data_IF_672971851015
#
_entry.id   IF_672971851015
#
_cell.length_a   1.000
_cell.length_b   1.000
_cell.length_c   1.000
_cell.angle_alpha   90.00
_cell.angle_beta   90.00
_cell.angle_gamma   90.00
#
_symmetry.space_group_name_H-M   'P 1'
#
loop_
_entity.id
_entity.type
_entity.pdbx_description
1 polymer ?
#
# COMPACT_ATOMS: atom_id res chain seq x y z
N UNK A 1 41.61 26.37 14.57
CA UNK A 1 40.49 27.58 14.42
C UNK A 1 40.91 28.18 13.54
N UNK A 2 40.26 27.85 12.21
CA UNK A 2 39.99 28.82 11.25
C UNK A 2 38.41 28.14 10.33
N UNK A 3 37.80 29.21 10.52
CA UNK A 3 36.17 28.62 10.11
C UNK A 3 36.01 28.72 8.27
N UNK A 4 36.04 27.77 7.55
CA UNK A 4 35.67 27.63 6.09
C UNK A 4 34.44 28.09 5.81
N UNK A 5 34.20 29.43 5.20
CA UNK A 5 32.75 29.38 5.25
C UNK A 5 32.39 28.98 3.46
N UNK A 6 32.25 27.57 3.27
CA UNK A 6 31.57 27.04 2.17
C UNK A 6 29.99 27.61 1.89
N UNK A 7 30.10 28.24 0.73
CA UNK A 7 28.78 28.59 0.01
C UNK A 7 28.19 27.24 -0.53
N UNK A 8 27.66 26.75 0.32
CA UNK A 8 26.68 26.11 -1.20
C UNK A 8 25.64 27.05 -1.65
N UNK A 9 25.55 27.34 -2.92
CA UNK A 9 24.63 27.55 -3.62
C UNK A 9 24.02 26.13 -4.49
N UNK A 10 22.67 26.09 -4.18
CA UNK A 10 22.24 25.32 -4.92
C UNK A 10 21.18 25.80 -5.94
N UNK A 11 21.73 25.80 -7.57
CA UNK A 11 20.93 26.32 -8.09
C UNK A 11 19.70 25.53 -8.31
N UNK A 12 18.30 25.72 -8.11
CA UNK A 12 17.46 25.49 -8.17
C UNK A 12 17.52 25.45 -10.15
N UNK A 13 17.06 24.29 -10.72
CA UNK A 13 16.67 24.25 -12.09
C UNK A 13 15.44 25.04 -12.62
N UNK A 14 16.19 26.10 -13.19
CA UNK A 14 15.36 27.06 -14.33
C UNK A 14 15.32 26.12 -15.32
N UNK A 15 13.84 25.86 -15.97
CA UNK A 15 14.04 25.38 -17.56
C UNK A 15 14.02 26.92 -18.05
N UNK A 16 15.54 26.33 -18.47
CA UNK A 16 15.47 26.98 -20.05
C UNK A 16 14.82 26.61 -20.86
N UNK A 17 13.88 27.43 -21.65
CA UNK A 17 13.26 27.41 -22.77
C UNK A 17 14.41 26.92 -24.08
N UNK A 18 14.93 26.29 -24.72
CA UNK A 18 15.56 26.08 -25.64
C UNK A 18 14.75 26.69 -26.59
N UNK A 19 14.75 28.02 -27.07
CA UNK A 19 14.08 28.60 -28.26
C UNK A 19 14.93 27.98 -29.64
N UNK A 20 14.66 26.96 -30.21
CA UNK A 20 15.03 26.75 -31.81
C UNK A 20 13.97 27.49 -32.36
N UNK A 21 14.71 28.68 -33.13
CA UNK A 21 14.01 29.37 -33.98
C UNK A 21 13.94 28.40 -35.70
N UNK A 22 13.13 28.15 -35.83
CA UNK A 22 12.45 27.64 -37.16
C UNK A 22 13.32 28.89 -38.11
N UNK A 23 14.30 28.39 -38.81
CA UNK A 23 15.18 29.12 -40.11
C UNK A 23 14.63 29.29 -41.35
N UNK A 24 13.54 29.32 -41.38
CA UNK A 24 12.28 29.13 -42.75
C UNK A 24 11.71 30.22 -42.78
N UNK A 25 10.83 30.58 -41.54
CA UNK A 25 9.41 30.94 -41.55
C UNK A 25 9.16 32.61 -41.04
N UNK A 26 10.40 33.10 -40.11
CA UNK A 26 10.12 34.37 -39.63
C UNK A 26 9.08 34.92 -38.84
N UNK A 27 8.04 34.14 -38.56
CA UNK A 27 6.62 34.43 -38.25
C UNK A 27 7.01 34.32 -36.58
N UNK A 28 6.43 35.18 -35.86
CA UNK A 28 6.11 35.38 -34.14
C UNK A 28 4.54 34.51 -34.07
N UNK A 29 4.81 33.53 -33.31
CA UNK A 29 3.46 33.00 -33.03
C UNK A 29 3.00 33.55 -31.62
N UNK A 30 1.71 33.94 -32.25
CA UNK A 30 1.37 35.25 -30.88
C UNK A 30 1.30 34.38 -30.01
N UNK A 31 1.57 35.27 -28.79
CA UNK A 31 1.58 34.89 -26.77
C UNK A 31 -0.45 34.76 -26.67
N UNK A 32 -0.59 33.87 -26.42
CA UNK A 32 -2.05 33.72 -25.69
C UNK A 32 -1.88 34.28 -24.16
N UNK A 33 -1.96 35.80 -24.28
CA UNK A 33 -2.19 36.76 -22.88
C UNK A 33 -3.46 36.16 -22.19
N UNK A 34 -3.23 34.99 -21.36
CA UNK A 34 -4.34 34.82 -20.64
C UNK A 34 -4.52 35.48 -19.18
N UNK A 35 -5.89 36.32 -19.06
CA UNK A 35 -5.59 37.37 -18.22
C UNK A 35 -5.62 36.60 -16.57
N UNK A 36 -5.10 37.68 -15.56
CA UNK A 36 -4.72 37.26 -14.53
C UNK A 36 -6.61 36.55 -13.54
N UNK A 37 -7.06 36.89 -13.96
CA UNK A 37 -8.67 36.62 -13.63
C UNK A 37 -9.23 35.02 -13.88
N UNK A 38 -8.41 34.68 -15.30
CA UNK A 38 -8.94 33.46 -15.23
C UNK A 38 -7.96 32.22 -15.01
N UNK A 39 -6.91 32.64 -14.31
CA UNK A 39 -5.85 31.73 -13.74
C UNK A 39 -6.41 31.45 -12.17
N UNK A 40 -7.13 32.81 -11.29
CA UNK A 40 -8.06 32.81 -10.46
C UNK A 40 -8.98 31.86 -10.25
N UNK A 41 -9.64 31.45 -11.52
CA UNK A 41 -10.94 30.91 -11.53
C UNK A 41 -10.48 29.26 -11.47
N UNK A 42 -9.28 28.90 -12.52
CA UNK A 42 -8.90 27.31 -13.04
C UNK A 42 -8.06 27.20 -11.63
N UNK A 43 -7.68 27.70 -10.66
CA UNK A 43 -7.07 27.09 -9.69
C UNK A 43 -8.15 27.50 -8.36
N UNK A 44 -8.93 27.80 -7.99
CA UNK A 44 -10.21 27.57 -7.32
C UNK A 44 -11.21 26.38 -7.83
N UNK A 45 -10.58 25.52 -8.71
CA UNK A 45 -12.49 24.82 -8.88
C UNK A 45 -11.46 22.94 -9.17
N UNK A 46 -9.91 22.99 -8.92
CA UNK A 46 -9.32 21.92 -8.70
C UNK A 46 -8.48 21.19 -7.15
N UNK A 47 -8.04 22.75 -6.73
CA UNK A 47 -7.33 22.96 -5.40
C UNK A 47 -7.93 22.69 -4.25
N UNK A 48 -9.20 22.54 -4.09
CA UNK A 48 -10.08 23.40 -2.77
C UNK A 48 -10.76 21.39 -2.49
N UNK A 49 -10.93 20.80 -2.90
CA UNK A 49 -11.35 19.88 -2.67
C UNK A 49 -11.20 18.56 -1.89
N UNK A 50 -9.40 18.46 -2.20
CA UNK A 50 -8.23 17.65 -2.05
C UNK A 50 -7.90 18.06 -0.32
N UNK A 51 -7.78 19.49 -0.19
CA UNK A 51 -7.37 19.34 1.60
C UNK A 51 -8.53 19.44 2.73
N UNK A 52 -9.50 19.67 1.98
CA UNK A 52 -10.43 19.11 3.01
C UNK A 52 -10.63 17.82 3.01
N UNK A 53 -10.52 16.97 2.37
CA UNK A 53 -11.07 15.65 2.67
C UNK A 53 -9.59 14.92 3.86
N UNK A 54 -8.27 15.46 3.58
CA UNK A 54 -7.45 15.21 4.68
C UNK A 54 -7.52 16.16 5.71
N UNK A 55 -8.20 17.06 6.20
CA UNK A 55 -8.21 17.86 7.00
C UNK A 55 -9.77 17.57 8.37
N UNK A 56 -10.82 16.75 7.16
CA UNK A 56 -11.85 16.14 8.03
C UNK A 56 -11.54 14.92 8.50
N UNK A 57 -10.53 14.16 7.74
CA UNK A 57 -9.98 12.80 8.45
C UNK A 57 -9.44 12.60 9.58
N UNK A 58 -8.16 13.63 9.79
CA UNK A 58 -7.49 13.69 11.01
C UNK A 58 -8.63 14.66 11.94
N UNK A 59 -9.43 15.14 11.95
CA UNK A 59 -10.64 15.66 12.67
C UNK A 59 -11.20 15.37 13.30
N UNK A 60 -11.59 14.15 12.34
CA UNK A 60 -12.80 12.71 13.04
C UNK A 60 -12.02 11.40 14.13
N UNK A 61 -10.77 11.91 13.84
CA UNK A 61 -10.17 11.06 14.72
C UNK A 61 -9.37 11.11 15.83
N UNK A 62 -9.37 12.94 16.13
CA UNK A 62 -9.08 13.56 17.24
C UNK A 62 -10.36 13.71 18.39
N UNK A 63 -11.58 13.76 17.30
CA UNK A 63 -12.58 14.22 18.14
C UNK A 63 -13.63 12.66 18.12
N UNK A 64 -13.66 11.45 17.90
CA UNK A 64 -14.04 10.74 18.16
C UNK A 64 -14.30 10.09 19.71
N UNK A 65 -14.92 10.00 20.43
CA UNK A 65 -15.14 9.66 21.93
C UNK A 65 -14.08 8.48 22.10
N UNK A 66 -12.85 8.32 22.83
CA UNK A 66 -12.29 7.10 22.92
C UNK A 66 -13.53 6.57 23.53
N UNK A 67 -13.71 4.95 22.95
CA UNK A 67 -14.46 3.92 23.71
C UNK A 67 -13.97 3.84 25.25
N UNK A 68 -15.01 4.34 25.63
CA UNK A 68 -14.79 4.32 27.44
C UNK A 68 -14.40 2.67 27.30
N UNK A 69 -13.15 2.36 28.15
CA UNK A 69 -13.11 0.99 28.67
C UNK A 69 -14.11 0.59 29.23
N UNK A 70 -15.53 -0.37 28.52
CA UNK A 70 -15.88 -0.99 29.07
C UNK A 70 -15.50 -2.41 30.14
N UNK A 71 -15.89 -1.99 31.51
CA UNK A 71 -15.19 -3.21 32.18
C UNK A 71 -16.33 -4.31 31.68
N UNK A 72 -15.84 -5.17 30.49
CA UNK A 72 -16.03 -6.27 30.40
C UNK A 72 -16.30 -7.20 31.96
N UNK A 73 -17.73 -7.33 32.11
CA UNK A 73 -17.93 -8.43 33.38
C UNK A 73 -17.49 -10.02 32.30
N UNK A 74 -16.77 -10.84 33.00
CA UNK A 74 -16.17 -12.01 32.81
C UNK A 74 -17.46 -12.68 32.44
N UNK A 75 -17.71 -12.53 31.64
CA UNK A 75 -19.05 -13.57 30.73
C UNK A 75 -18.10 -15.44 30.28
N UNK A 76 -18.35 -16.37 30.95
CA UNK A 76 -17.95 -17.30 30.75
C UNK A 76 -17.95 -17.99 29.15
N UNK A 77 -16.85 -17.21 28.84
CA UNK A 77 -16.92 -17.33 27.24
C UNK A 77 -15.73 -19.21 27.03
N UNK A 78 -16.40 -20.28 26.86
CA UNK A 78 -16.48 -21.09 26.18
C UNK A 78 -15.20 -20.84 25.57
N UNK A 79 -14.10 -21.09 26.13
CA UNK A 79 -12.64 -21.10 25.31
C UNK A 79 -12.77 -21.97 24.14
N UNK A 80 -13.29 -21.52 22.54
CA UNK A 80 -12.44 -22.27 21.50
C UNK A 80 -11.51 -22.49 21.57
N UNK A 81 -10.52 -23.12 22.50
CA UNK A 81 -8.59 -23.72 21.76
C UNK A 81 -8.90 -23.29 20.24
N UNK A 82 -8.25 -22.70 19.46
CA UNK A 82 -8.33 -22.40 18.46
C UNK A 82 -6.89 -23.19 18.43
N UNK A 83 -7.58 -24.91 17.75
CA UNK A 83 -6.70 -26.08 17.61
C UNK A 83 -5.76 -25.71 16.73
N UNK A 84 -4.35 -26.00 17.44
CA UNK A 84 -2.93 -25.70 17.34
C UNK A 84 -2.90 -26.05 15.97
N UNK A 85 -2.37 -25.36 14.60
CA UNK A 85 -2.65 -25.60 13.65
C UNK A 85 -0.65 -26.42 13.52
N UNK A 86 -0.62 -27.28 14.13
CA UNK A 86 0.56 -28.15 13.93
C UNK A 86 0.77 -29.41 13.06
N UNK A 87 1.71 -28.83 12.15
CA UNK A 87 1.95 -29.98 11.32
C UNK A 87 1.31 -29.66 9.98
N UNK A 88 0.83 -28.96 9.78
CA UNK A 88 -0.16 -28.76 8.02
C UNK A 88 1.58 -27.95 7.45
N UNK A 89 2.54 -28.71 6.83
CA UNK A 89 2.91 -28.61 5.56
C UNK A 89 2.10 -28.18 4.82
N UNK A 90 1.89 -27.15 3.99
CA UNK A 90 1.11 -26.81 2.55
C UNK A 90 2.33 -26.51 2.03
N UNK A 91 2.40 -27.17 0.60
CA UNK A 91 3.11 -26.77 -0.22
C UNK A 91 2.99 -25.17 -1.27
N UNK A 92 3.15 -24.50 -1.13
CA UNK A 92 3.13 -22.81 -1.62
C UNK A 92 3.11 -23.11 -3.11
N UNK A 93 3.09 -22.50 -4.13
CA UNK A 93 3.49 -22.21 -5.65
C UNK A 93 4.04 -21.40 -5.43
N UNK A 94 5.01 -21.63 -6.37
CA UNK A 94 6.29 -20.30 -6.49
C UNK A 94 5.32 -18.95 -7.28
N UNK A 95 6.19 -18.50 -6.70
CA UNK A 95 5.68 -16.75 -6.57
C UNK A 95 6.40 -16.53 -8.34
N UNK A 96 7.21 -17.18 -8.99
CA UNK A 96 7.37 -17.12 -10.55
C UNK A 96 6.22 -17.29 -10.99
N UNK A 97 5.64 -18.77 -10.72
CA UNK A 97 4.07 -19.00 -11.71
C UNK A 97 3.36 -17.59 -11.53
N UNK A 98 3.37 -17.08 -10.59
CA UNK A 98 2.33 -15.78 -10.01
C UNK A 98 2.65 -14.70 -11.27
N UNK A 99 4.17 -14.95 -11.04
CA UNK A 99 4.46 -13.67 -11.74
C UNK A 99 4.78 -13.66 -13.58
N UNK A 100 4.05 -15.18 -13.77
CA UNK A 100 4.12 -15.61 -15.35
C UNK A 100 3.05 -15.45 -15.84
N UNK A 101 1.64 -15.73 -15.09
CA UNK A 101 0.47 -15.16 -14.75
C UNK A 101 -0.11 -13.58 -15.23
N UNK A 102 0.53 -13.35 -14.35
CA UNK A 102 0.46 -11.58 -14.50
C UNK A 102 0.77 -11.22 -15.93
N UNK A 103 1.85 -11.70 -16.79
CA UNK A 103 2.20 -11.54 -18.01
C UNK A 103 1.18 -11.85 -18.89
N UNK A 104 0.41 -12.73 -18.73
CA UNK A 104 -0.61 -13.04 -19.86
C UNK A 104 -1.90 -12.19 -19.76
N UNK A 105 -1.99 -11.42 -20.54
CA UNK A 105 -2.65 -10.12 -21.56
C UNK A 105 -3.79 -10.95 -21.76
N UNK A 106 -4.48 -12.04 -21.73
CA UNK A 106 -5.74 -12.69 -22.30
C UNK A 106 -6.56 -13.11 -21.01
N UNK A 107 -6.15 -12.85 -19.92
CA UNK A 107 -6.61 -13.83 -18.72
C UNK A 107 -6.82 -12.73 -17.55
N UNK A 108 -7.95 -12.25 -16.80
CA UNK A 108 -7.76 -11.47 -15.72
C UNK A 108 -6.90 -11.99 -14.35
N UNK A 109 -6.31 -10.98 -14.16
CA UNK A 109 -5.17 -11.76 -13.18
C UNK A 109 -5.57 -10.58 -12.02
N UNK A 110 -5.96 -11.88 -10.83
CA UNK A 110 -6.72 -11.01 -9.61
C UNK A 110 -5.57 -10.57 -8.52
N UNK A 111 -5.58 -9.95 -7.95
CA UNK A 111 -4.57 -9.71 -6.89
C UNK A 111 -5.93 -9.35 -5.86
N UNK A 112 -5.27 -10.15 -4.73
CA UNK A 112 -5.58 -9.70 -2.83
C UNK A 112 -4.84 -9.11 -2.15
N UNK A 113 -4.84 -8.06 -1.85
CA UNK A 113 -4.26 -7.05 -1.10
C UNK A 113 -4.80 -7.66 0.64
N UNK A 114 -4.24 -8.42 1.42
CA UNK A 114 -4.51 -8.14 2.49
C UNK A 114 -3.86 -7.31 3.63
N UNK A 115 -4.01 -5.92 4.36
CA UNK A 115 -3.72 -4.86 5.31
C UNK A 115 -4.11 -4.16 5.81
N UNK A 116 -3.57 -3.15 6.17
CA UNK A 116 -3.69 -2.15 7.20
C UNK A 116 -3.84 -0.90 6.83
N UNK A 117 -3.71 0.03 7.57
CA UNK A 117 -4.22 1.58 6.92
C UNK A 117 -3.19 2.48 6.15
N UNK A 118 -1.87 1.56 5.88
CA UNK A 118 -1.05 2.26 4.91
C UNK A 118 -1.32 2.13 3.29
N UNK A 119 -2.20 1.41 3.27
CA UNK A 119 -3.07 1.22 1.84
C UNK A 119 -4.53 0.96 1.75
N UNK A 120 -5.45 1.34 2.66
CA UNK A 120 -6.62 1.26 2.87
C UNK A 120 -7.26 2.33 1.47
N UNK A 121 -6.53 3.79 1.70
CA UNK A 121 -7.26 4.58 1.05
C UNK A 121 -6.99 5.12 -1.00
N UNK A 122 -8.03 5.63 -1.54
CA UNK A 122 -7.09 6.12 -2.56
C UNK A 122 -6.06 7.28 -2.64
N UNK A 123 -4.84 7.21 -3.23
CA UNK A 123 -3.75 7.86 -3.66
C UNK A 123 -2.74 7.33 -2.43
N UNK A 124 -2.69 5.87 -1.40
CA UNK A 124 -1.88 5.41 -1.12
C UNK A 124 -1.25 4.05 -2.08
N UNK A 125 -0.40 3.36 -1.26
CA UNK A 125 0.53 2.47 -2.03
C UNK A 125 -0.40 1.67 -3.22
N UNK A 126 -1.06 0.93 -2.51
CA UNK A 126 -2.35 -0.20 -3.29
C UNK A 126 -2.80 0.56 -4.63
N UNK A 127 -3.80 2.22 -4.78
CA UNK A 127 -3.75 2.81 -5.96
C UNK A 127 -3.14 3.72 -6.65
N UNK A 128 -2.10 3.93 -6.10
CA UNK A 128 -0.77 4.58 -6.98
C UNK A 128 0.05 2.84 -7.76
N UNK A 129 0.62 2.04 -7.21
CA UNK A 129 0.80 0.59 -7.60
C UNK A 129 0.33 0.29 -8.68
N UNK A 130 -0.89 -0.49 -8.10
CA UNK A 130 -1.78 -0.82 -9.24
C UNK A 130 -2.37 -0.07 -10.45
N UNK A 131 -2.39 1.12 -10.67
CA UNK A 131 -2.95 2.29 -11.43
C UNK A 131 -1.56 2.65 -12.25
N UNK A 132 -0.17 2.66 -11.78
CA UNK A 132 1.11 2.50 -12.79
C UNK A 132 1.27 0.89 -12.88
N UNK A 133 1.25 -0.01 -12.54
CA UNK A 133 0.90 -1.69 -13.14
C UNK A 133 0.11 -1.81 -14.35
N UNK A 134 -0.95 -1.37 -14.32
CA UNK A 134 -2.60 -1.13 -14.69
C UNK A 134 -1.85 -0.60 -16.35
N UNK A 135 -1.46 1.02 -16.04
CA UNK A 135 -0.66 1.15 -17.35
C UNK A 135 0.51 0.60 -18.10
N UNK A 136 1.69 0.34 -17.16
CA UNK A 136 2.51 -0.63 -17.89
C UNK A 136 2.28 -1.70 -18.70
N UNK A 137 1.10 -2.53 -18.27
CA UNK A 137 0.70 -3.58 -18.70
C UNK A 137 -0.21 -3.35 -19.90
N UNK A 138 -0.70 -2.67 -20.11
CA UNK A 138 -1.89 -1.99 -21.20
C UNK A 138 -3.46 -2.58 -20.65
N UNK A 139 -3.25 -2.96 -19.19
CA UNK A 139 -4.57 -3.73 -19.07
C UNK A 139 -5.71 -2.55 -18.03
N UNK A 140 -6.67 -2.79 -18.20
CA UNK A 140 -7.85 -1.94 -17.30
C UNK A 140 -7.53 -2.39 -15.87
N UNK A 141 -7.96 -1.31 -15.13
CA UNK A 141 -7.73 -1.98 -13.74
C UNK A 141 -9.19 -2.09 -13.04
N UNK A 142 -9.47 -2.72 -11.97
CA UNK A 142 -10.55 -2.61 -11.77
C UNK A 142 -10.08 -2.88 -9.95
N UNK A 143 -10.50 -1.40 -8.99
CA UNK A 143 -10.20 -2.17 -7.53
C UNK A 143 -11.44 -1.86 -6.63
N UNK A 144 -11.37 -3.15 -5.47
CA UNK A 144 -12.46 -3.05 -4.74
C UNK A 144 -11.98 -2.96 -3.41
N UNK A 145 -12.18 -1.53 -2.90
CA UNK A 145 -11.79 -1.18 -1.76
C UNK A 145 -12.50 -1.66 -0.54
N UNK A 146 -11.79 -2.19 0.12
CA UNK A 146 -12.38 -2.57 1.61
C UNK A 146 -13.15 -1.34 2.87
N UNK A 147 -14.22 -1.68 3.33
CA UNK A 147 -14.73 -0.59 4.28
C UNK A 147 -14.85 -1.39 5.53
N UNK A 148 -14.14 -1.15 6.43
CA UNK A 148 -13.82 -1.99 7.32
C UNK A 148 -15.53 -1.71 8.43
N UNK A 149 -16.33 -0.46 8.22
CA UNK A 149 -17.21 -0.17 9.32
C UNK A 149 -18.86 -1.04 8.82
N UNK A 150 -18.92 -1.43 7.45
CA UNK A 150 -19.74 -2.31 6.81
C UNK A 150 -19.06 -3.72 6.88
N UNK A 151 -17.87 -3.97 6.93
CA UNK A 151 -17.05 -4.96 6.60
C UNK A 151 -17.37 -5.97 5.33
N UNK A 152 -17.60 -4.97 4.42
CA UNK A 152 -17.86 -5.69 2.86
C UNK A 152 -17.44 -4.16 1.95
N UNK A 153 -17.14 -4.47 0.70
CA UNK A 153 -16.45 -4.15 -0.27
C UNK A 153 -17.33 -2.87 -1.16
N UNK A 154 -16.56 -1.99 -1.11
CA UNK A 154 -17.33 -0.75 -1.52
C UNK A 154 -17.45 -0.62 -3.33
N UNK A 155 -17.97 0.26 -3.76
CA UNK A 155 -18.29 0.41 -5.12
C UNK A 155 -16.77 0.41 -6.40
N UNK A 156 -15.80 -0.43 -6.87
CA UNK A 156 -14.85 -0.58 -7.56
C UNK A 156 -14.79 1.01 -8.24
N UNK A 157 -13.23 1.58 -7.88
CA UNK A 157 -12.66 2.38 -8.58
C UNK A 157 -11.91 1.60 -9.83
N UNK A 158 -12.10 2.53 -10.95
CA UNK A 158 -12.15 1.77 -12.50
C UNK A 158 -10.69 2.81 -13.13
N UNK A 159 -9.65 2.22 -13.58
CA UNK A 159 -8.70 3.11 -14.35
C UNK A 159 -8.28 2.20 -15.63
N UNK A 160 -7.65 2.64 -16.23
CA UNK A 160 -7.48 2.43 -17.75
C UNK A 160 -8.66 1.65 -19.00
N UNK A 161 -9.94 1.81 -18.63
CA UNK A 161 -10.66 1.12 -19.15
C UNK A 161 -10.56 0.80 -20.57
N UNK A 162 -9.79 1.41 -21.48
CA UNK A 162 -9.59 1.15 -22.40
C UNK A 162 -8.66 0.30 -23.11
N UNK A 163 -8.44 0.20 -22.10
CA UNK A 163 -6.84 -1.07 -22.34
C UNK A 163 -7.10 -2.24 -23.15
N UNK A 164 -6.32 -2.56 -24.09
CA UNK A 164 -6.93 -3.60 -25.10
C UNK A 164 -7.04 -5.61 -24.30
N UNK A 165 -6.04 -5.08 -22.89
CA UNK A 165 -5.87 -6.42 -22.57
C UNK A 165 -6.94 -7.00 -21.14
N UNK A 166 -7.11 -8.24 -21.01
CA UNK A 166 -8.51 -8.34 -19.68
C UNK A 166 -7.40 -7.83 -18.65
N UNK A 167 -8.46 -7.61 -17.65
CA UNK A 167 -8.36 -6.08 -16.53
C UNK A 167 -7.59 -7.40 -15.41
N UNK A 168 -6.85 -6.04 -14.58
CA UNK A 168 -6.28 -6.36 -13.35
C UNK A 168 -7.30 -6.49 -12.05
N UNK A 169 -8.07 -7.39 -11.89
CA UNK A 169 -8.26 -6.93 -10.36
C UNK A 169 -7.93 -7.35 -9.35
N UNK A 170 -8.11 -6.02 -8.59
CA UNK A 170 -7.45 -5.81 -7.04
C UNK A 170 -8.44 -5.68 -5.92
N UNK A 171 -8.90 -7.00 -5.35
CA UNK A 171 -9.36 -6.72 -4.22
C UNK A 171 -8.39 -6.29 -3.02
N UNK A 172 -9.02 -5.04 -2.87
CA UNK A 172 -7.94 -4.67 -1.34
C UNK A 172 -8.62 -4.39 0.20
N UNK A 173 -8.51 -5.80 0.42
CA UNK A 173 -8.57 -5.71 2.10
C UNK A 173 -8.11 -5.40 3.10
N UNK A 174 -7.63 -4.16 3.17
CA UNK A 174 -6.61 -3.44 3.71
C UNK A 174 -7.82 -2.83 4.69
N UNK A 175 -7.47 -2.98 6.22
CA UNK A 175 -7.99 -2.46 6.84
C UNK A 175 -7.52 -1.78 8.26
N UNK A 176 -7.65 0.13 8.76
CA UNK A 176 -6.94 0.71 9.06
C UNK A 176 -7.41 0.17 10.64
N UNK A 177 -6.12 0.36 11.17
CA UNK A 177 -5.99 -0.78 12.64
C UNK A 177 -6.11 -1.88 13.15
N UNK A 178 -5.81 -2.90 11.94
CA UNK A 178 -6.15 -3.92 12.07
C UNK A 178 -4.79 -4.45 12.20
N UNK A 179 -4.97 -6.09 12.47
CA UNK A 179 -3.79 -6.99 11.94
C UNK A 179 -4.22 -8.25 11.48
N UNK A 180 -3.54 -9.23 10.97
CA UNK A 180 -3.76 -10.01 10.33
C UNK A 180 -4.62 -11.56 10.84
N UNK A 181 -5.08 -11.32 12.17
CA UNK A 181 -6.06 -11.76 13.06
C UNK A 181 -7.49 -11.52 12.53
N UNK A 182 -7.84 -9.86 12.04
CA UNK A 182 -8.76 -9.29 12.34
C UNK A 182 -9.21 -9.56 10.13
N UNK A 183 -8.14 -10.46 9.37
CA UNK A 183 -8.37 -10.24 8.40
C UNK A 183 -8.76 -11.66 8.12
N UNK A 184 -7.94 -12.88 8.98
CA UNK A 184 -8.59 -14.15 9.37
C UNK A 184 -10.10 -14.31 9.64
N UNK A 185 -10.41 -13.55 10.94
CA UNK A 185 -11.76 -13.88 11.40
C UNK A 185 -13.11 -13.10 10.07
N UNK A 186 -12.51 -12.45 9.45
CA UNK A 186 -12.74 -12.23 8.01
C UNK A 186 -12.92 -12.85 7.20
N UNK A 187 -12.28 -13.69 7.08
CA UNK A 187 -11.84 -14.69 5.79
C UNK A 187 -12.71 -14.35 4.43
N UNK A 188 -14.06 -15.08 4.75
CA UNK A 188 -15.12 -15.31 3.88
C UNK A 188 -15.19 -14.05 2.84
N UNK A 189 -15.25 -13.12 3.41
CA UNK A 189 -16.04 -11.13 3.10
C UNK A 189 -14.76 -11.13 2.48
N UNK A 190 -13.49 -11.01 2.92
CA UNK A 190 -12.43 -10.18 2.78
C UNK A 190 -11.82 -10.97 1.69
N UNK A 191 -11.48 -11.97 1.02
CA UNK A 191 -11.36 -13.15 0.29
C UNK A 191 -12.40 -13.87 -0.36
N UNK A 192 -13.01 -13.15 -1.07
CA UNK A 192 -14.51 -12.91 -2.06
C UNK A 192 -14.03 -14.07 -3.49
N UNK A 193 -13.21 -13.77 -3.72
CA UNK A 193 -13.01 -15.05 -5.09
C UNK A 193 -11.45 -15.18 -5.15
N UNK A 194 -10.96 -16.59 -5.55
CA UNK A 194 -9.94 -17.22 -5.80
C UNK A 194 -8.47 -16.16 -6.26
N UNK A 195 -7.56 -15.71 -5.98
CA UNK A 195 -6.75 -14.97 -6.02
C UNK A 195 -5.72 -15.46 -7.28
N UNK A 196 -4.97 -14.42 -7.77
CA UNK A 196 -3.66 -15.69 -8.87
C UNK A 196 -2.47 -14.80 -7.63
N UNK A 197 -2.34 -13.96 -6.73
CA UNK A 197 -1.54 -13.30 -6.08
C UNK A 197 -1.97 -12.86 -4.78
N UNK A 198 -1.24 -13.30 -3.78
CA UNK A 198 -1.60 -12.53 -2.54
C UNK A 198 -0.83 -11.39 -2.07
N UNK A 199 -0.82 -10.49 -1.56
CA UNK A 199 0.38 -9.61 -1.26
C UNK A 199 -0.33 -9.18 0.66
N UNK A 200 0.55 -9.85 1.74
CA UNK A 200 0.50 -9.52 3.01
C UNK A 200 1.28 -8.60 3.41
N UNK A 201 0.00 -7.24 3.82
CA UNK A 201 0.57 -6.00 4.08
C UNK A 201 0.34 -5.62 5.93
N UNK A 202 0.47 -6.67 6.82
CA UNK A 202 1.08 -6.18 8.11
C UNK A 202 2.04 -6.85 8.93
N UNK A 203 1.37 -5.40 10.31
CA UNK A 203 2.92 -5.46 10.95
C UNK A 203 2.73 -4.16 11.79
N UNK A 204 2.40 -3.32 11.15
CA UNK A 204 1.96 -1.91 12.04
C UNK A 204 1.78 -1.96 13.21
N UNK A 205 0.23 -2.74 12.84
CA UNK A 205 -1.04 -2.83 13.90
C UNK A 205 0.01 -3.94 15.35
N UNK A 206 1.25 -4.94 14.93
CA UNK A 206 1.44 -5.77 15.81
C UNK A 206 2.23 -5.49 17.26
N UNK A 207 2.64 -3.90 16.91
CA UNK A 207 3.57 -3.50 17.98
C UNK A 207 3.21 -3.70 19.69
N UNK A 208 2.06 -4.19 19.63
CA UNK A 208 1.94 -4.54 21.30
C UNK A 208 2.21 -6.06 21.65
N UNK A 209 2.09 -6.54 20.22
CA UNK A 209 2.42 -8.21 20.74
C UNK A 209 3.21 -8.30 19.03
N UNK A 210 4.45 -7.95 18.71
CA UNK A 210 5.39 -8.07 17.87
C UNK A 210 6.13 -9.64 17.70
N UNK A 211 5.74 -10.45 18.24
CA UNK A 211 5.70 -11.93 17.72
C UNK A 211 4.87 -12.80 17.20
N UNK A 212 3.60 -12.01 17.18
CA UNK A 212 2.50 -12.88 16.89
C UNK A 212 2.08 -12.66 15.23
N UNK A 213 2.77 -11.54 14.62
CA UNK A 213 3.01 -11.27 13.18
C UNK A 213 3.15 -12.67 12.55
N UNK A 214 4.19 -12.99 12.74
CA UNK A 214 4.65 -14.50 11.98
C UNK A 214 3.56 -15.76 11.96
N UNK A 215 3.12 -16.06 12.94
CA UNK A 215 1.79 -16.91 13.34
C UNK A 215 0.62 -16.55 12.60
N UNK A 216 0.19 -14.98 13.07
CA UNK A 216 -1.04 -14.95 11.79
C UNK A 216 -0.38 -15.14 10.57
N UNK A 217 0.47 -14.34 10.16
CA UNK A 217 1.06 -14.61 8.69
C UNK A 217 1.01 -16.33 8.17
N UNK A 218 1.36 -16.91 9.03
CA UNK A 218 1.59 -18.51 8.94
C UNK A 218 -0.33 -18.91 9.02
N UNK A 219 -1.10 -18.50 9.85
CA UNK A 219 -2.57 -18.89 9.52
C UNK A 219 -3.14 -18.59 8.58
N UNK A 220 -3.09 -17.73 8.52
CA UNK A 220 -3.85 -16.12 7.34
C UNK A 220 -3.39 -17.71 5.90
N UNK A 221 -2.34 -18.01 5.66
CA UNK A 221 -1.71 -18.67 4.23
C UNK A 221 -2.11 -19.88 4.71
N UNK A 222 -2.37 -20.36 5.17
CA UNK A 222 -2.98 -21.59 5.48
C UNK A 222 -4.86 -22.35 5.18
N UNK A 223 -5.56 -21.26 5.77
CA UNK A 223 -6.58 -20.58 5.37
C UNK A 223 -6.69 -20.25 4.34
N UNK A 224 -6.09 -20.01 3.68
CA UNK A 224 -5.94 -19.37 1.50
C UNK A 224 -5.67 -20.60 0.98
N UNK A 225 -4.52 -20.93 1.47
CA UNK A 225 -4.26 -22.65 0.61
C UNK A 225 -5.34 -23.86 1.11
N UNK A 226 -6.03 -23.66 2.01
CA UNK A 226 -7.22 -24.43 2.20
C UNK A 226 -8.60 -24.28 1.44
N UNK A 227 -8.69 -23.39 0.97
CA UNK A 227 -9.52 -23.19 -0.41
C UNK A 227 -9.11 -23.02 -1.62
N UNK A 228 -8.04 -22.72 -1.60
CA UNK A 228 -7.30 -22.80 -3.07
C UNK A 228 -5.78 -23.31 -3.23
N UNK A 229 -5.35 -24.69 -3.10
CA UNK A 229 -4.61 -25.39 -2.46
C UNK A 229 -3.08 -25.43 -3.73
N UNK A 230 -2.16 -24.76 -3.39
CA UNK A 230 -1.00 -24.78 -4.58
C UNK A 230 -1.23 -23.95 -6.01
N UNK A 231 -2.13 -22.69 -5.77
CA UNK A 231 -2.43 -22.03 -7.06
C UNK A 231 -1.86 -20.71 -7.00
N UNK A 232 -1.42 -20.16 -5.49
CA UNK A 232 -1.73 -18.54 -5.50
C UNK A 232 -0.10 -18.40 -5.28
N UNK A 233 0.54 -17.60 -5.73
CA UNK A 233 1.67 -16.38 -5.48
C UNK A 233 1.43 -15.81 -4.38
N UNK A 234 2.17 -15.74 -3.33
CA UNK A 234 2.25 -14.95 -2.32
C UNK A 234 3.64 -14.01 -2.35
N UNK A 235 3.35 -12.70 -2.03
CA UNK A 235 4.30 -11.84 -0.82
C UNK A 235 3.98 -11.51 0.08
N UNK A 236 4.89 -10.70 0.87
CA UNK A 236 4.72 -10.24 2.04
C UNK A 236 5.87 -8.93 2.14
N UNK A 237 5.14 -7.88 2.87
CA UNK A 237 5.88 -6.17 2.68
C UNK A 237 6.77 -6.09 4.42
N UNK A 238 8.33 -5.63 4.12
CA UNK A 238 8.41 -5.53 5.47
C UNK A 238 8.31 -3.58 5.00
N UNK A 239 6.96 -3.94 6.48
CA UNK A 239 6.40 -2.30 5.84
C UNK A 239 7.29 -0.93 6.42
N UNK A 240 6.49 0.17 6.31
CA UNK A 240 7.51 1.34 6.47
C UNK A 240 7.78 1.45 7.87
N UNK A 241 9.33 2.34 8.11
CA UNK A 241 9.62 1.97 9.66
C UNK A 241 8.44 3.38 10.62
N UNK A 242 8.14 3.38 11.84
CA UNK A 242 7.51 3.97 12.80
C UNK A 242 8.51 4.71 13.42
N UNK A 243 8.43 6.16 13.72
CA UNK A 243 9.35 6.72 14.27
C UNK A 243 8.28 7.52 15.56
N UNK A 244 7.41 7.07 15.96
CA UNK A 244 6.69 7.32 17.00
C UNK A 244 6.97 6.32 18.61
N UNK A 245 6.47 6.49 19.83
CA UNK A 245 6.79 5.76 20.65
C UNK A 245 6.70 4.34 20.33
N UNK A 246 6.45 3.37 19.27
CA UNK A 246 6.66 2.29 19.18
C UNK A 246 7.03 1.88 18.23
N UNK A 247 8.50 3.13 17.81
CA UNK A 247 9.53 2.95 16.89
C UNK A 247 10.28 1.30 17.15
N UNK A 248 10.90 0.92 18.38
CA UNK A 248 11.16 -0.13 19.02
C UNK A 248 10.69 -1.10 18.65
N UNK A 249 9.22 -1.75 19.40
CA UNK A 249 8.77 -2.65 19.17
C UNK A 249 8.12 -2.61 18.05
N UNK A 250 8.05 -2.41 16.92
CA UNK A 250 8.14 -2.18 15.95
C UNK A 250 8.93 -2.61 14.97
N UNK A 251 10.42 -1.97 15.01
CA UNK A 251 11.73 -3.54 14.85
C UNK A 251 11.30 -4.74 14.88
N UNK A 252 11.14 -4.54 16.36
CA UNK A 252 10.91 -5.88 16.33
C UNK A 252 9.82 -6.72 15.58
N UNK A 253 8.82 -6.26 15.17
CA UNK A 253 7.88 -6.89 13.85
C UNK A 253 8.34 -6.82 12.96
N UNK A 254 9.05 -5.79 12.25
CA UNK A 254 10.12 -6.21 11.40
C UNK A 254 11.76 -7.36 11.45
N UNK A 255 11.95 -7.40 12.33
CA UNK A 255 12.33 -8.45 12.27
C UNK A 255 11.79 -9.85 12.75
N UNK A 256 10.81 -10.06 12.95
CA UNK A 256 9.64 -11.30 13.08
C UNK A 256 9.39 -11.40 11.68
N UNK A 257 9.03 -10.97 10.87
CA UNK A 257 8.58 -10.70 9.46
C UNK A 257 9.78 -11.25 8.84
N UNK A 258 10.77 -10.78 8.75
CA UNK A 258 12.33 -10.88 7.87
C UNK A 258 12.68 -12.56 8.46
N UNK A 259 12.07 -13.41 9.98
CA UNK A 259 12.16 -14.42 10.21
C UNK A 259 11.36 -15.86 9.66
N UNK A 260 9.89 -14.79 9.82
CA UNK A 260 9.13 -15.63 8.80
C UNK A 260 9.43 -15.81 7.40
N UNK A 261 9.71 -14.68 6.56
CA UNK A 261 10.31 -14.81 5.31
C UNK A 261 11.64 -15.70 4.92
N UNK A 262 12.40 -15.81 5.80
CA UNK A 262 13.35 -16.77 5.62
C UNK A 262 12.80 -18.00 5.90
N UNK A 263 12.21 -18.66 6.51
CA UNK A 263 11.25 -20.13 6.81
C UNK A 263 10.38 -20.39 5.38
N UNK A 264 9.59 -19.21 5.20
CA UNK A 264 8.88 -19.25 3.50
C UNK A 264 9.46 -18.84 2.51
N UNK A 265 10.39 -19.60 2.03
CA UNK A 265 11.24 -18.88 0.78
C UNK A 265 10.64 -19.29 -0.50
N UNK A 266 9.21 -19.21 -1.11
CA UNK A 266 8.00 -19.24 -1.68
C UNK A 266 7.45 -18.23 -1.45
N UNK A 267 7.76 -17.25 -0.44
CA UNK A 267 6.94 -15.97 -0.63
C UNK A 267 7.84 -15.04 -1.00
N UNK A 268 7.49 -13.68 -1.22
CA UNK A 268 8.24 -12.87 -2.18
C UNK A 268 8.39 -12.06 -1.34
N UNK A 269 9.69 -11.75 -0.54
CA UNK A 269 10.06 -10.63 -0.05
C UNK A 269 9.72 -9.06 -0.43
N UNK A 270 9.16 -8.19 0.26
CA UNK A 270 9.14 -7.01 -0.42
C UNK A 270 9.60 -6.14 0.76
N UNK A 271 10.80 -5.46 0.71
CA UNK A 271 11.56 -4.40 1.88
C UNK A 271 10.96 -3.35 1.42
N UNK A 272 10.18 -3.15 1.69
CA UNK A 272 10.01 -1.34 2.10
C UNK A 272 10.60 -0.66 3.04
N UNK A 273 10.67 -1.44 4.06
CA UNK A 273 11.59 -0.70 5.35
C UNK A 273 12.87 -0.71 4.95
N UNK A 274 13.58 -1.16 4.25
CA UNK A 274 14.85 -0.76 3.95
C UNK A 274 14.80 0.59 2.58
N UNK A 275 13.65 0.29 1.78
CA UNK A 275 14.03 1.34 0.73
C UNK A 275 13.61 2.90 1.38
N UNK A 276 12.60 2.98 2.67
CA UNK A 276 12.58 3.92 3.54
C UNK A 276 13.41 4.45 3.74
N UNK A 277 14.56 3.49 4.56
CA UNK A 277 15.67 3.81 5.60
C UNK A 277 16.96 4.37 4.79
N UNK A 278 16.89 3.78 3.46
CA UNK A 278 18.17 4.31 2.39
C UNK A 278 17.49 5.95 1.92
N UNK A 279 16.89 6.32 2.35
CA UNK A 279 16.36 7.72 1.55
C UNK A 279 16.79 9.09 2.66
N UNK A 280 17.14 9.70 2.06
CA UNK A 280 17.73 10.75 2.93
C UNK A 280 17.66 11.78 3.76
N UNK A 281 16.21 11.28 4.27
CA UNK A 281 15.34 11.77 5.53
C UNK A 281 14.33 10.90 5.19
N UNK A 282 13.67 10.14 5.81
CA UNK A 282 12.76 9.39 6.13
C UNK A 282 11.52 9.33 6.22
N UNK A 283 11.71 11.69 7.55
CA UNK A 283 10.57 11.93 8.15
C UNK A 283 9.99 12.52 7.24
N UNK A 284 10.66 13.14 6.08
CA UNK A 284 9.78 13.56 4.72
C UNK A 284 8.71 12.72 4.18
N UNK A 285 9.02 11.37 4.16
CA UNK A 285 7.78 10.15 3.81
C UNK A 285 6.72 9.90 4.95
N UNK A 286 6.83 10.29 5.74
CA UNK A 286 5.63 9.76 7.18
C UNK A 286 5.47 11.14 7.30
N UNK A 287 3.65 11.22 6.95
CA UNK A 287 3.19 12.20 8.04
C UNK A 287 3.48 12.69 9.12
N UNK A 288 2.80 13.72 10.11
CA UNK A 288 3.51 14.48 11.34
C UNK A 288 3.32 13.16 12.44
N UNK A 289 1.85 12.07 12.11
CA UNK A 289 2.07 11.14 12.91
C UNK A 289 3.43 10.18 13.48
N UNK A 290 4.17 10.17 12.51
CA UNK A 290 5.50 9.46 12.20
C UNK A 290 5.10 8.25 11.83
N UNK A 291 3.42 7.30 11.03
CA UNK A 291 3.90 6.12 11.29
C UNK A 291 3.63 6.72 9.94
N UNK A 292 2.34 7.10 9.28
CA UNK A 292 0.99 6.86 7.94
C UNK A 292 2.43 7.41 6.89
N UNK A 293 2.36 6.94 5.46
CA UNK A 293 3.13 7.36 5.13
C UNK A 293 2.35 8.74 4.20
N UNK A 294 3.48 9.58 4.09
CA UNK A 294 2.90 10.81 3.11
C UNK A 294 2.78 10.08 1.45
N UNK A 295 2.02 10.98 0.29
CA UNK A 295 1.96 10.53 -0.57
C UNK A 295 3.31 10.53 -1.24
N UNK A 296 4.49 10.88 -0.88
CA UNK A 296 5.83 10.84 -0.99
C UNK A 296 5.95 9.27 -1.07
N UNK A 297 6.16 8.80 0.33
CA UNK A 297 6.26 7.94 1.33
C UNK A 297 5.29 6.83 0.36
N UNK A 298 3.93 6.89 0.21
CA UNK A 298 3.11 5.65 -0.74
C UNK A 298 3.97 5.67 -2.08
N UNK A 299 4.25 6.29 -2.88
CA UNK A 299 5.16 6.44 -3.69
C UNK A 299 6.14 5.44 -4.35
N UNK A 300 6.92 5.56 -3.10
CA UNK A 300 8.02 5.32 -2.74
C UNK A 300 7.84 3.06 -2.47
N UNK A 301 6.93 3.03 -1.50
CA UNK A 301 6.28 1.98 -0.90
C UNK A 301 5.59 0.97 -2.61
N UNK A 302 4.55 2.10 -3.31
CA UNK A 302 4.60 1.72 -4.28
C UNK A 302 5.38 0.86 -5.69
N UNK A 303 6.43 1.58 -5.77
CA UNK A 303 7.85 1.37 -6.41
C UNK A 303 8.46 0.34 -6.29
N UNK A 304 8.71 0.04 -4.97
CA UNK A 304 9.31 -0.95 -4.19
C UNK A 304 8.03 -2.33 -4.23
N UNK A 305 7.18 -2.26 -4.32
CA UNK A 305 6.11 -3.45 -4.43
C UNK A 305 6.29 -3.62 -5.94
N UNK A 306 6.28 -3.05 -6.97
CA UNK A 306 6.23 -3.13 -8.56
C UNK A 306 7.69 -4.01 -8.71
N UNK A 307 8.34 -3.57 -8.33
CA UNK A 307 10.02 -3.47 -8.13
C UNK A 307 10.38 -5.09 -7.74
N UNK A 308 9.53 -5.65 -6.89
CA UNK A 308 9.41 -6.72 -6.20
C UNK A 308 8.67 -7.74 -6.81
N UNK A 309 7.29 -7.66 -7.87
CA UNK A 309 6.97 -7.71 -8.56
C UNK A 309 7.18 -8.56 -9.38
N UNK A 310 7.80 -7.42 -10.30
CA UNK A 310 8.70 -7.89 -11.77
C UNK A 310 10.12 -8.54 -11.54
N UNK A 311 10.22 -8.82 -10.36
CA UNK A 311 12.01 -9.55 -10.50
C UNK A 311 11.55 -11.18 -9.91
#
# INVERSE_FOLDING_TARGET
MTPLRGRFLIDFLTYSLHMQRNPRTGDQIGRLDISPRLRRRIALRVGVPVAIATAVGALFFALSPRPVAVTATPGDGSGGTVAAAADSTFSLASFVDARDLMKDADRTFVVQVIGDSTGNEPGEWVDVAFRALSEELDRPLVQHPWDVLSSAYLEPIRSNDNAPHAPLEVWNGSASGKTAEYSLANFDTLIPVEPDLVILNHGLNNVLEPAQVGEQFTALVAEIERHWPSQIGYAALLENPRLDQYSAAHDDVIDHVTGWLAEHQEVRAVDVHSAYLDSPDVTTLLLPDLLHPTPAGSALTASTVLDALQR
#
